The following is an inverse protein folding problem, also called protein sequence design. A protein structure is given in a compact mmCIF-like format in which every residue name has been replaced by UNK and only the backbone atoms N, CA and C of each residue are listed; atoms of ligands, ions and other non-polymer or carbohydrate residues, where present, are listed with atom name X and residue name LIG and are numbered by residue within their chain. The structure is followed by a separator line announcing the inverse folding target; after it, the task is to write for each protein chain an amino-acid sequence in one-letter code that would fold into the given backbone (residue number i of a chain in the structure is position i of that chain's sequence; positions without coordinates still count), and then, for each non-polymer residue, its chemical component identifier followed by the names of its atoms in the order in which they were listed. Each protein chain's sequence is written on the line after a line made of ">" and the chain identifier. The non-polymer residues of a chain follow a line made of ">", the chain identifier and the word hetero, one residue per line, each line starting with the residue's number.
data_IF_243310452324
#
_entry.id   IF_243310452324
#
_cell.length_a   1.000
_cell.length_b   1.000
_cell.length_c   1.000
_cell.angle_alpha   90.00
_cell.angle_beta   90.00
_cell.angle_gamma   90.00
#
_symmetry.space_group_name_H-M   'P 1'
#
loop_
_entity.id
_entity.type
_entity.pdbx_description
1 polymer ?
#
# COMPACT_ATOMS: atom_id res chain seq x y z
N UNK A 1 11.68 8.19 10.10
CA UNK A 1 12.07 9.96 9.18
C UNK A 1 11.08 10.48 9.39
N UNK A 2 11.64 11.96 10.17
CA UNK A 2 11.13 13.33 9.92
C UNK A 2 9.92 13.49 8.81
N UNK A 3 8.99 13.59 8.52
CA UNK A 3 7.89 14.46 7.28
C UNK A 3 7.54 15.66 7.93
N UNK A 4 7.75 16.48 6.87
CA UNK A 4 7.08 17.82 7.10
C UNK A 4 6.28 17.96 5.61
N UNK A 5 5.14 18.36 5.99
CA UNK A 5 4.08 19.39 5.34
C UNK A 5 3.91 20.60 5.37
N UNK A 6 4.79 21.52 3.82
CA UNK A 6 4.41 23.12 3.48
C UNK A 6 3.68 22.89 2.74
N UNK A 7 2.73 23.98 2.85
CA UNK A 7 1.72 24.64 1.70
C UNK A 7 2.80 25.64 1.39
N UNK A 8 2.93 26.05 -0.95
CA UNK A 8 3.46 27.28 -0.75
C UNK A 8 3.51 28.74 -0.37
N UNK A 9 2.27 28.78 -0.13
CA UNK A 9 2.38 30.07 0.88
C UNK A 9 2.48 30.00 2.58
N UNK A 10 3.46 28.49 2.71
CA UNK A 10 3.77 29.17 4.21
C UNK A 10 5.81 29.18 3.65
N UNK A 11 6.31 29.43 2.80
CA UNK A 11 7.61 29.85 2.62
C UNK A 11 8.00 31.30 2.49
N UNK A 12 9.25 31.93 3.04
CA UNK A 12 8.95 33.02 2.85
C UNK A 12 10.34 33.45 1.43
N UNK A 13 8.84 33.30 0.55
CA UNK A 13 9.67 33.92 -0.93
C UNK A 13 8.98 35.34 -0.96
N UNK A 14 9.34 35.63 -2.09
CA UNK A 14 8.72 37.13 -2.92
C UNK A 14 7.43 36.49 -3.51
N UNK A 15 6.80 37.59 -3.80
CA UNK A 15 5.61 37.41 -3.78
C UNK A 15 5.07 37.08 -5.46
N UNK A 16 6.19 37.30 -6.31
CA UNK A 16 6.06 36.87 -7.36
C UNK A 16 6.09 35.52 -7.58
N UNK A 17 7.32 34.90 -6.53
CA UNK A 17 7.66 33.56 -6.40
C UNK A 17 6.77 32.67 -5.82
N UNK A 18 6.37 32.95 -4.73
CA UNK A 18 5.07 32.52 -4.07
C UNK A 18 3.66 32.26 -4.57
N UNK A 19 3.39 33.14 -5.64
CA UNK A 19 2.05 32.81 -6.84
C UNK A 19 2.79 32.12 -8.06
N UNK A 20 3.51 32.15 -8.23
CA UNK A 20 4.06 31.31 -9.38
C UNK A 20 3.90 29.70 -8.86
N UNK A 21 4.40 29.58 -7.36
CA UNK A 21 4.38 28.50 -7.08
C UNK A 21 3.12 28.03 -6.71
N UNK A 22 2.54 28.27 -5.84
CA UNK A 22 0.96 28.35 -5.27
C UNK A 22 0.40 28.29 -6.19
N UNK A 23 -0.01 28.88 -7.51
CA UNK A 23 -0.52 28.42 -8.30
C UNK A 23 -0.22 27.03 -9.23
N UNK A 24 0.77 26.28 -8.88
CA UNK A 24 0.83 25.00 -9.53
C UNK A 24 1.27 23.50 -8.92
N UNK A 25 1.36 24.09 -7.70
CA UNK A 25 1.74 23.04 -6.30
C UNK A 25 1.37 22.98 -5.55
N UNK A 26 0.10 22.21 -4.80
CA UNK A 26 -0.35 21.68 -4.13
C UNK A 26 -0.04 21.86 -2.90
N UNK A 27 0.79 21.07 -2.39
CA UNK A 27 1.53 21.09 -1.09
C UNK A 27 3.17 20.60 -1.66
N UNK A 28 4.07 20.97 -0.68
CA UNK A 28 5.47 20.45 -0.75
C UNK A 28 5.91 19.64 0.75
N UNK A 29 6.39 18.36 0.41
CA UNK A 29 6.68 17.49 1.13
C UNK A 29 7.78 17.54 1.17
N UNK A 30 8.83 17.22 2.36
CA UNK A 30 10.31 17.70 2.64
C UNK A 30 10.25 16.19 3.79
N UNK A 31 10.84 14.67 3.66
CA UNK A 31 11.42 14.31 4.24
C UNK A 31 12.85 14.43 4.62
N UNK A 32 13.21 14.58 5.95
CA UNK A 32 14.92 14.71 6.33
C UNK A 32 15.39 13.80 7.13
N UNK A 33 16.34 13.11 6.36
CA UNK A 33 17.01 11.85 7.02
C UNK A 33 17.95 12.45 8.81
N UNK A 34 18.51 13.56 8.59
CA UNK A 34 19.35 13.71 10.05
C UNK A 34 18.51 14.35 11.01
N UNK A 35 17.48 14.25 11.32
CA UNK A 35 16.28 15.19 12.19
C UNK A 35 15.73 14.39 13.00
N UNK A 36 15.51 14.44 14.27
CA UNK A 36 14.60 13.83 15.04
C UNK A 36 13.13 14.09 14.48
N UNK A 37 12.15 13.78 14.86
CA UNK A 37 10.10 13.96 14.70
C UNK A 37 10.59 15.26 15.77
N UNK A 38 9.82 16.06 15.53
CA UNK A 38 9.13 17.06 16.32
C UNK A 38 10.14 18.64 16.31
N UNK A 39 11.95 17.91 15.56
CA UNK A 39 12.89 19.30 15.12
C UNK A 39 12.14 20.18 14.30
N UNK A 40 11.36 21.11 14.81
CA UNK A 40 11.61 22.12 13.72
C UNK A 40 12.72 22.35 12.67
N UNK A 41 12.55 22.53 11.32
CA UNK A 41 13.62 23.05 10.27
C UNK A 41 13.41 24.49 10.41
N UNK A 42 14.21 24.82 10.13
CA UNK A 42 14.69 26.43 9.57
C UNK A 42 15.32 26.62 8.49
N UNK A 43 14.08 26.50 7.27
CA UNK A 43 14.60 26.68 5.80
C UNK A 43 15.43 27.96 5.54
N UNK A 44 15.34 29.02 6.62
CA UNK A 44 16.21 30.02 5.95
C UNK A 44 17.67 30.11 6.28
N UNK A 45 17.85 29.11 7.25
CA UNK A 45 19.24 29.20 8.71
C UNK A 45 19.80 27.92 7.89
N UNK A 46 19.44 26.52 7.61
CA UNK A 46 19.63 25.63 7.33
C UNK A 46 19.58 24.89 5.46
N UNK A 47 20.55 25.04 5.38
CA UNK A 47 20.99 24.46 3.80
C UNK A 47 20.65 23.11 3.66
N UNK A 48 19.49 22.97 2.52
CA UNK A 48 19.33 21.63 2.07
C UNK A 48 20.70 21.32 0.83
N UNK A 49 21.44 20.28 1.45
CA UNK A 49 22.65 20.36 0.23
C UNK A 49 22.87 19.08 -0.33
N UNK A 50 21.88 18.00 -0.29
CA UNK A 50 21.57 16.92 -1.24
C UNK A 50 20.01 16.50 -1.00
N UNK A 51 19.47 17.26 -1.57
CA UNK A 51 17.93 17.08 -2.48
C UNK A 51 17.39 16.03 -3.54
N UNK A 52 16.65 15.20 -4.05
CA UNK A 52 15.96 14.51 -4.77
C UNK A 52 14.46 14.86 -5.05
N UNK A 53 14.20 15.94 -5.77
CA UNK A 53 12.81 16.11 -6.27
C UNK A 53 12.37 15.46 -6.94
N UNK A 54 10.80 15.00 -6.20
CA UNK A 54 10.04 14.31 -7.01
C UNK A 54 8.78 15.38 -7.22
N UNK A 55 8.05 15.29 -8.17
CA UNK A 55 6.69 16.40 -9.01
C UNK A 55 6.23 15.13 -9.43
N UNK A 56 5.04 14.93 -8.96
CA UNK A 56 3.82 14.04 -9.21
C UNK A 56 2.33 15.46 -9.42
N UNK A 57 1.60 14.59 -10.36
CA UNK A 57 -0.15 15.06 -10.70
C UNK A 57 -1.03 14.20 -9.68
N UNK A 58 -1.99 14.32 -8.58
CA UNK A 58 -2.53 13.26 -8.61
C UNK A 58 -3.82 13.31 -9.05
N UNK A 59 -4.54 12.05 -9.62
CA UNK A 59 -5.81 12.23 -10.22
C UNK A 59 -6.87 12.18 -9.62
N UNK A 60 -8.37 12.12 -9.75
CA UNK A 60 -9.20 12.25 -9.13
C UNK A 60 -10.52 11.27 -9.98
N UNK A 61 -9.86 10.34 -10.60
CA UNK A 61 -11.03 9.29 -11.44
C UNK A 61 -11.27 8.26 -9.52
N UNK A 62 -11.01 8.38 -8.70
CA UNK A 62 -11.23 7.31 -7.84
C UNK A 62 -11.11 5.90 -7.91
N UNK A 63 -11.60 5.20 -6.96
CA UNK A 63 -12.22 4.04 -7.04
C UNK A 63 -12.45 3.24 -8.31
N UNK A 64 -11.55 2.63 -9.36
CA UNK A 64 -12.50 2.19 -10.34
C UNK A 64 -12.64 0.59 -10.14
N UNK A 65 -14.29 0.33 -9.40
CA UNK A 65 -14.56 -0.88 -9.49
C UNK A 65 -14.34 -1.98 -10.90
N UNK A 66 -13.81 -3.23 -10.78
CA UNK A 66 -13.84 -3.93 -12.06
C UNK A 66 -14.21 -5.12 -12.08
N UNK A 67 -15.14 -5.81 -13.07
CA UNK A 67 -16.05 -6.73 -12.66
C UNK A 67 -15.28 -8.14 -13.42
N UNK A 68 -14.71 -9.07 -12.88
CA UNK A 68 -13.62 -10.13 -13.27
C UNK A 68 -14.80 -11.54 -14.07
N UNK A 69 -15.99 -11.23 -13.63
CA UNK A 69 -16.66 -12.47 -14.15
C UNK A 69 -18.46 -11.38 -15.28
N UNK A 70 -17.95 -12.34 -16.46
CA UNK A 70 -19.62 -11.93 -17.53
C UNK A 70 -20.59 -12.82 -16.66
N UNK A 71 -21.42 -12.13 -17.14
CA UNK A 71 -23.32 -12.71 -16.51
C UNK A 71 -23.31 -14.09 -17.74
N UNK A 72 -22.63 -14.99 -17.61
CA UNK A 72 -23.13 -16.40 -17.81
C UNK A 72 -24.50 -17.05 -17.25
N UNK A 73 -25.62 -15.83 -17.60
CA UNK A 73 -27.02 -16.78 -17.41
C UNK A 73 -27.67 -16.78 -16.20
N UNK A 74 -28.66 -16.82 -15.69
CA UNK A 74 -29.61 -16.45 -14.39
C UNK A 74 -29.61 -17.33 -13.50
N UNK A 75 -29.35 -16.97 -12.21
CA UNK A 75 -29.14 -17.40 -11.18
C UNK A 75 -28.39 -17.16 -10.22
N UNK A 76 -28.19 -15.70 -9.33
CA UNK A 76 -27.41 -15.75 -7.92
C UNK A 76 -26.67 -14.10 -7.81
N UNK A 77 -26.49 -13.83 -7.21
CA UNK A 77 -26.19 -12.65 -6.49
C UNK A 77 -24.59 -12.69 -5.96
N UNK A 78 -23.49 -12.98 -7.32
CA UNK A 78 -22.31 -13.15 -6.99
C UNK A 78 -21.34 -12.35 -7.81
N UNK A 79 -22.10 -11.10 -8.02
CA UNK A 79 -21.29 -9.98 -8.21
C UNK A 79 -19.39 -10.02 -7.46
N UNK A 80 -18.50 -10.05 -8.20
CA UNK A 80 -17.32 -9.86 -7.22
C UNK A 80 -16.45 -8.53 -8.02
N UNK A 81 -16.76 -7.37 -7.35
CA UNK A 81 -15.98 -6.73 -7.93
C UNK A 81 -14.44 -6.67 -6.96
N UNK A 82 -13.65 -6.84 -7.93
CA UNK A 82 -11.91 -5.97 -7.74
C UNK A 82 -11.58 -4.24 -7.77
N UNK A 83 -11.11 -3.71 -6.75
CA UNK A 83 -10.93 -2.54 -6.71
C UNK A 83 -9.71 -1.76 -7.41
N UNK A 84 -9.61 -1.25 -8.30
CA UNK A 84 -8.43 -0.91 -9.22
C UNK A 84 -8.20 0.85 -8.78
N UNK A 85 -7.00 1.27 -8.84
CA UNK A 85 -6.80 2.95 -9.10
C UNK A 85 -5.54 3.04 -9.46
N UNK A 86 -5.82 4.04 -10.34
CA UNK A 86 -4.44 4.48 -11.17
C UNK A 86 -3.27 5.66 -9.72
N UNK A 87 -2.11 5.25 -10.09
CA UNK A 87 -1.61 6.06 -8.74
C UNK A 87 -0.48 7.10 -9.23
N UNK A 88 -0.28 8.10 -8.97
CA UNK A 88 -0.64 8.54 -7.78
C UNK A 88 -2.58 9.17 -8.13
N UNK A 89 -2.97 9.11 -6.83
CA UNK A 89 -4.51 9.10 -6.63
C UNK A 89 -5.03 9.98 -5.80
N UNK A 90 -5.66 10.93 -5.72
CA UNK A 90 -5.72 12.17 -4.76
C UNK A 90 -6.79 11.11 -3.19
N UNK A 91 -7.01 10.31 -3.43
CA UNK A 91 -7.63 9.36 -2.01
C UNK A 91 -6.90 8.84 -1.43
N UNK A 92 -5.24 8.72 -1.94
CA UNK A 92 -4.26 8.48 -1.10
C UNK A 92 -3.64 9.78 0.00
N UNK A 93 -3.98 10.97 -0.45
CA UNK A 93 -2.83 11.47 0.09
C UNK A 93 -3.28 12.34 1.48
N UNK A 94 -1.87 12.16 2.06
CA UNK A 94 -2.23 12.40 3.39
C UNK A 94 -1.93 11.32 4.07
N UNK A 95 -2.13 10.46 3.41
CA UNK A 95 -2.32 8.98 4.20
C UNK A 95 -1.04 8.22 4.87
N UNK A 96 -0.10 8.48 4.22
CA UNK A 96 1.12 8.14 4.40
C UNK A 96 2.02 8.56 5.72
N UNK A 97 2.01 10.58 5.95
CA UNK A 97 2.24 10.86 6.89
C UNK A 97 1.17 10.92 7.84
N UNK A 98 -0.01 10.69 7.92
CA UNK A 98 -1.18 10.58 9.36
C UNK A 98 -0.72 9.19 9.86
N UNK A 99 -0.03 8.33 9.29
CA UNK A 99 0.24 6.69 9.89
C UNK A 99 1.26 7.20 10.40
N UNK A 100 1.09 7.08 11.82
CA UNK A 100 1.96 7.59 12.70
C UNK A 100 2.66 5.68 13.66
N UNK A 101 3.73 5.89 13.37
CA UNK A 101 4.85 4.70 14.38
C UNK A 101 5.56 5.06 15.37
N UNK A 102 6.21 4.39 15.91
CA UNK A 102 7.48 4.12 16.76
C UNK A 102 8.68 4.21 15.80
N UNK A 103 9.66 5.08 16.24
CA UNK A 103 11.04 5.70 15.53
C UNK A 103 11.90 4.56 14.96
N UNK A 104 12.32 3.53 16.82
CA UNK A 104 13.38 2.45 16.26
C UNK A 104 12.98 1.19 15.86
N UNK A 105 11.37 1.13 15.62
CA UNK A 105 10.67 -0.12 14.77
C UNK A 105 9.76 0.72 13.55
N UNK A 106 10.52 1.74 12.82
CA UNK A 106 9.18 2.18 11.94
C UNK A 106 9.14 1.15 10.69
N UNK A 107 7.82 1.29 10.78
CA UNK A 107 7.53 0.14 9.04
C UNK A 107 7.90 0.63 8.42
N UNK A 108 7.25 1.91 8.22
CA UNK A 108 7.58 2.84 6.83
C UNK A 108 8.72 2.85 6.44
N UNK A 109 10.39 3.05 7.37
CA UNK A 109 11.27 3.38 6.59
C UNK A 109 11.87 1.25 6.18
N UNK A 110 11.14 1.14 6.95
CA UNK A 110 11.49 -0.65 6.44
C UNK A 110 10.73 -1.13 4.92
N UNK A 111 9.66 -0.92 5.04
CA UNK A 111 8.91 -0.58 3.87
C UNK A 111 9.49 -0.13 2.16
N UNK A 112 10.08 0.93 2.23
CA UNK A 112 10.10 2.03 1.58
C UNK A 112 11.61 1.71 1.07
N UNK A 113 12.43 1.21 2.46
CA UNK A 113 13.97 0.77 2.14
C UNK A 113 13.98 -0.44 1.20
N UNK A 114 13.15 -1.45 1.48
CA UNK A 114 12.69 -2.56 0.75
C UNK A 114 12.36 -2.98 -0.80
N UNK A 115 11.59 -1.81 -0.95
CA UNK A 115 10.76 -1.41 -2.11
C UNK A 115 11.76 -0.52 -3.59
N UNK A 116 12.39 0.61 -2.65
CA UNK A 116 13.47 1.23 -3.14
C UNK A 116 14.85 0.53 -3.43
N UNK A 117 15.37 -0.70 -2.59
CA UNK A 117 16.43 -1.31 -2.70
C UNK A 117 15.87 -2.97 -4.16
N UNK A 118 14.51 -3.26 -4.13
CA UNK A 118 14.31 -3.93 -4.81
C UNK A 118 14.32 -3.49 -6.38
N UNK A 119 13.43 -1.91 -6.99
CA UNK A 119 13.55 -1.26 -7.70
C UNK A 119 15.51 -1.38 -8.18
N UNK A 120 15.89 -0.55 -7.34
CA UNK A 120 17.13 -0.59 -7.68
C UNK A 120 18.02 -1.91 -8.24
N UNK A 121 17.91 -3.32 -7.55
CA UNK A 121 18.72 -4.38 -8.32
C UNK A 121 18.18 -4.52 -9.33
N UNK A 122 16.52 -3.94 -9.32
CA UNK A 122 16.24 -4.71 -10.69
C UNK A 122 16.44 -3.68 -11.99
N UNK A 123 16.65 -2.44 -12.04
CA UNK A 123 17.15 -1.82 -12.91
C UNK A 123 18.55 -1.72 -13.10
N UNK A 124 19.52 -2.66 -12.01
CA UNK A 124 20.67 -3.52 -12.69
C UNK A 124 20.91 -4.76 -12.85
N UNK A 125 19.82 -5.16 -13.33
CA UNK A 125 19.70 -6.70 -13.91
C UNK A 125 20.22 -7.92 -13.06
N UNK A 126 19.89 -7.79 -11.87
CA UNK A 126 20.78 -8.44 -10.64
C UNK A 126 19.35 -9.77 -10.88
N UNK A 127 19.83 -10.74 -10.51
CA UNK A 127 19.40 -12.44 -11.02
C UNK A 127 18.54 -12.52 -10.05
N UNK A 128 17.21 -12.33 -9.98
CA UNK A 128 15.88 -12.40 -8.68
C UNK A 128 15.99 -13.71 -8.42
N UNK A 129 17.29 -14.55 -8.81
CA UNK A 129 17.35 -16.01 -8.48
C UNK A 129 18.55 -15.84 -6.66
N UNK A 130 19.34 -14.95 -7.35
CA UNK A 130 20.54 -14.66 -6.11
C UNK A 130 19.66 -13.67 -4.78
N UNK A 131 18.52 -13.04 -4.76
CA UNK A 131 17.62 -12.35 -4.11
C UNK A 131 16.46 -12.60 -4.46
N UNK A 132 15.59 -13.49 -3.29
CA UNK A 132 14.52 -13.38 -3.46
C UNK A 132 13.45 -12.82 -3.38
N UNK A 133 13.40 -11.73 -4.41
CA UNK A 133 12.64 -10.32 -4.33
C UNK A 133 10.93 -11.30 -5.09
N UNK A 134 10.51 -10.65 -3.63
CA UNK A 134 8.79 -11.48 -4.09
C UNK A 134 8.52 -10.21 -5.15
N UNK A 135 7.96 -10.22 -6.07
CA UNK A 135 7.16 -9.49 -6.82
C UNK A 135 5.51 -10.11 -7.03
N UNK A 136 4.34 -8.63 -7.62
CA UNK A 136 4.02 -7.91 -6.80
C UNK A 136 2.31 -6.97 -7.56
N UNK A 137 1.11 -7.02 -7.99
CA UNK A 137 0.56 -6.09 -8.45
C UNK A 137 -1.05 -5.68 -8.60
N UNK A 138 -1.36 -4.28 -8.25
CA UNK A 138 -2.39 -3.73 -7.31
C UNK A 138 -3.53 -3.50 -8.40
N UNK A 139 -4.67 -4.62 -6.81
CA UNK A 139 -6.09 -4.32 -6.39
C UNK A 139 -5.87 -4.54 -5.35
N UNK A 140 -7.50 -3.78 -4.38
CA UNK A 140 -7.58 -4.27 -3.36
C UNK A 140 -8.66 -5.59 -3.20
N UNK A 141 -8.76 -6.83 -2.29
CA UNK A 141 -9.29 -7.97 -2.65
C UNK A 141 -10.08 -7.91 -0.95
N UNK A 142 -11.60 -7.87 -0.95
CA UNK A 142 -12.42 -7.82 0.26
C UNK A 142 -12.45 -9.57 0.74
N UNK A 143 -11.61 -10.19 1.36
CA UNK A 143 -12.11 -11.26 1.82
C UNK A 143 -12.98 -12.29 2.74
N UNK A 144 -13.69 -11.19 3.43
CA UNK A 144 -15.07 -11.42 3.97
C UNK A 144 -15.80 -11.82 3.06
N UNK A 145 -16.30 -11.49 1.54
CA UNK A 145 -17.49 -11.81 0.91
C UNK A 145 -16.89 -12.41 -0.02
N UNK A 146 -15.40 -12.98 -0.13
CA UNK A 146 -14.65 -13.45 -1.71
C UNK A 146 -14.48 -14.86 -1.24
N UNK A 147 -13.63 -15.37 0.04
CA UNK A 147 -13.31 -16.96 -0.14
C UNK A 147 -14.17 -17.93 0.25
N UNK A 148 -15.53 -17.32 1.19
CA UNK A 148 -16.60 -17.98 1.54
C UNK A 148 -17.38 -18.70 -0.43
N UNK A 149 -17.44 -17.46 -1.04
CA UNK A 149 -18.01 -17.89 -1.68
C UNK A 149 -17.45 -18.58 -3.21
N UNK A 150 -16.20 -18.02 -3.05
CA UNK A 150 -15.18 -18.34 -4.21
C UNK A 150 -14.73 -19.89 -3.56
N UNK A 151 -14.63 -20.92 -2.41
CA UNK A 151 -14.27 -22.18 -2.35
C UNK A 151 -15.30 -22.94 -3.41
N UNK A 152 -16.53 -22.22 -3.81
CA UNK A 152 -17.53 -23.00 -4.79
C UNK A 152 -17.09 -23.25 -6.54
N UNK A 153 -16.47 -22.02 -6.57
CA UNK A 153 -16.64 -22.10 -8.51
C UNK A 153 -15.32 -21.40 -8.72
N UNK A 154 -14.17 -20.82 -7.73
CA UNK A 154 -13.68 -19.75 -7.96
C UNK A 154 -12.01 -19.82 -8.85
N UNK A 155 -11.66 -21.20 -9.23
CA UNK A 155 -10.49 -21.89 -10.22
C UNK A 155 -10.29 -20.62 -11.44
N UNK A 156 -11.38 -20.76 -12.16
CA UNK A 156 -11.38 -19.95 -13.25
C UNK A 156 -11.51 -18.32 -13.24
N UNK A 157 -12.11 -17.90 -11.62
CA UNK A 157 -12.48 -16.57 -11.57
C UNK A 157 -10.75 -15.96 -10.97
N UNK A 158 -10.43 -16.81 -9.91
CA UNK A 158 -8.64 -16.70 -9.51
C UNK A 158 -7.44 -16.60 -11.22
N UNK A 159 -7.63 -17.75 -12.22
CA UNK A 159 -7.29 -17.32 -13.26
C UNK A 159 -7.66 -16.18 -13.98
N UNK A 160 -8.61 -15.40 -14.39
CA UNK A 160 -9.13 -14.39 -14.75
C UNK A 160 -8.64 -13.03 -14.15
N UNK A 161 -8.23 -13.24 -12.99
CA UNK A 161 -7.93 -11.99 -12.45
C UNK A 161 -6.30 -12.49 -12.65
N UNK A 162 -5.55 -13.00 -11.94
CA UNK A 162 -4.36 -13.49 -12.40
C UNK A 162 -3.97 -13.10 -13.68
N UNK A 163 -4.55 -13.30 -14.92
CA UNK A 163 -4.33 -13.56 -15.82
C UNK A 163 -4.29 -11.94 -16.85
N UNK A 164 -5.17 -11.09 -15.78
CA UNK A 164 -5.41 -9.58 -16.46
C UNK A 164 -3.95 -8.65 -15.69
N UNK A 165 -4.25 -9.38 -14.38
CA UNK A 165 -2.70 -8.98 -13.67
C UNK A 165 -1.06 -8.75 -14.35
N UNK A 166 -1.56 -10.08 -14.95
CA UNK A 166 -0.12 -10.17 -15.72
C UNK A 166 0.09 -9.54 -17.28
N UNK A 167 -1.30 -9.18 -17.65
CA UNK A 167 -1.83 -8.35 -18.88
C UNK A 167 -0.98 -6.58 -18.78
N UNK A 168 -1.37 -6.41 -17.55
CA UNK A 168 -0.72 -5.17 -16.95
C UNK A 168 0.38 -5.19 -16.53
N UNK A 169 0.88 -6.47 -16.28
CA UNK A 169 2.53 -6.03 -15.87
C UNK A 169 3.55 -6.42 -16.84
N UNK A 170 3.26 -6.89 -18.01
CA UNK A 170 4.35 -6.83 -19.52
C UNK A 170 4.15 -5.52 -19.88
N UNK A 171 3.14 -4.73 -19.37
CA UNK A 171 3.06 -2.75 -19.87
C UNK A 171 4.60 -2.45 -18.70
N UNK A 172 6.02 -2.97 -18.94
CA UNK A 172 6.92 -2.43 -18.27
C UNK A 172 7.00 -0.79 -18.17
N UNK A 173 5.78 0.32 -18.84
CA UNK A 173 5.52 1.85 -18.69
C UNK A 173 5.43 1.56 -16.84
N UNK A 174 4.42 0.67 -15.91
CA UNK A 174 3.57 1.13 -15.12
C UNK A 174 4.42 0.02 -14.00
N UNK A 175 3.54 0.72 -12.54
CA UNK A 175 3.93 0.14 -11.50
C UNK A 175 3.35 0.16 -10.64
N UNK A 176 3.11 -0.94 -10.08
CA UNK A 176 1.57 -1.57 -9.62
C UNK A 176 1.70 -2.39 -8.35
N UNK A 177 0.67 -2.43 -7.36
CA UNK A 177 1.03 -2.32 -6.00
C UNK A 177 -0.49 -3.84 -5.30
N UNK A 178 -0.26 -5.00 -5.02
CA UNK A 178 -2.01 -5.67 -4.66
C UNK A 178 -1.91 -4.90 -3.37
N UNK A 179 -2.97 -5.01 -2.85
CA UNK A 179 -3.38 -5.27 -1.29
C UNK A 179 -4.21 -6.57 -1.32
N UNK A 180 -3.92 -7.57 -1.11
CA UNK A 180 -4.75 -8.99 -0.33
C UNK A 180 -5.05 -8.88 0.91
N UNK A 181 -6.27 -8.90 1.53
CA UNK A 181 -6.69 -8.42 2.83
C UNK A 181 -6.79 -9.77 3.73
N UNK A 182 -6.82 -9.89 4.70
CA UNK A 182 -7.19 -10.74 5.97
C UNK A 182 -6.14 -12.45 5.21
N UNK A 183 -5.18 -12.24 4.64
CA UNK A 183 -4.30 -13.71 4.22
C UNK A 183 -4.74 -15.05 4.75
N UNK A 184 -5.12 -14.51 5.95
CA UNK A 184 -5.81 -16.31 7.22
C UNK A 184 -6.74 -16.65 6.20
N UNK A 185 -7.92 -15.90 5.75
CA UNK A 185 -8.68 -16.38 5.43
C UNK A 185 -8.23 -18.03 4.69
N UNK A 186 -7.31 -18.05 3.86
CA UNK A 186 -7.36 -19.03 2.88
C UNK A 186 -6.33 -20.26 3.86
N UNK A 187 -5.79 -19.91 4.63
CA UNK A 187 -4.74 -21.03 5.82
C UNK A 187 -5.97 -21.49 6.70
N UNK A 188 -6.97 -20.89 6.97
CA UNK A 188 -8.32 -21.11 7.70
C UNK A 188 -9.60 -21.86 6.63
N UNK A 189 -9.79 -21.74 5.53
CA UNK A 189 -10.18 -22.84 4.84
C UNK A 189 -9.23 -23.92 4.42
N UNK A 190 -7.58 -24.04 4.48
CA UNK A 190 -6.84 -25.29 4.43
C UNK A 190 -6.89 -26.27 5.52
N UNK A 191 -7.44 -25.51 6.86
CA UNK A 191 -6.99 -26.53 7.75
C UNK A 191 -8.39 -27.04 8.48
N UNK A 192 -10.15 -25.78 7.79
CA UNK A 192 -11.19 -26.53 7.96
C UNK A 192 -11.18 -27.74 6.89
N UNK A 193 -10.70 -28.05 5.67
CA UNK A 193 -10.64 -28.92 4.67
C UNK A 193 -9.98 -30.19 4.82
N UNK A 194 -9.00 -29.72 6.40
CA UNK A 194 -8.29 -31.10 6.54
C UNK A 194 -9.29 -32.36 7.74
N UNK A 195 -9.69 -31.05 7.85
CA UNK A 195 -11.20 -31.49 9.18
C UNK A 195 -12.29 -31.87 8.68
N UNK A 196 -12.77 -31.82 6.99
CA UNK A 196 -13.86 -32.25 6.55
C UNK A 196 -13.54 -33.53 5.84
N UNK A 197 -14.97 -34.42 5.43
CA UNK A 197 -14.90 -35.31 4.54
C UNK A 197 -15.04 -35.01 3.37
N UNK A 198 -15.11 -33.49 2.17
CA UNK A 198 -14.53 -33.44 1.43
C UNK A 198 -13.32 -32.07 1.02
N UNK A 199 -12.07 -33.15 1.09
CA UNK A 199 -10.93 -32.06 1.54
C UNK A 199 -10.80 -31.07 0.40
N UNK A 200 -10.81 -31.52 -0.83
CA UNK A 200 -10.26 -30.71 -2.25
C UNK A 200 -10.62 -29.81 -3.07
N UNK A 201 -11.20 -29.17 -2.69
CA UNK A 201 -11.76 -27.87 -3.50
C UNK A 201 -11.02 -26.21 -2.93
N UNK A 202 -11.38 -26.51 -1.66
CA UNK A 202 -10.34 -25.55 -0.75
C UNK A 202 -8.77 -25.62 -0.99
N UNK A 203 -8.30 -26.42 -1.24
CA UNK A 203 -6.67 -26.96 -1.20
C UNK A 203 -6.30 -26.69 -2.58
N UNK A 204 -7.35 -26.85 -3.45
CA UNK A 204 -7.09 -26.45 -4.88
C UNK A 204 -7.16 -25.61 -5.24
N UNK A 205 -7.84 -24.62 -4.12
CA UNK A 205 -8.00 -22.77 -4.70
C UNK A 205 -6.78 -22.13 -4.35
N UNK A 206 -6.67 -22.74 -3.00
CA UNK A 206 -5.21 -21.80 -2.02
C UNK A 206 -3.85 -22.34 -2.89
N UNK A 207 -3.88 -23.31 -3.50
CA UNK A 207 -2.71 -24.12 -4.15
C UNK A 207 -2.92 -23.61 -6.05
N UNK A 208 -3.91 -22.96 -6.38
CA UNK A 208 -4.14 -22.30 -7.26
C UNK A 208 -3.73 -20.91 -7.23
N UNK A 209 -4.21 -20.09 -6.31
CA UNK A 209 -3.95 -18.90 -5.84
C UNK A 209 -1.95 -18.86 -5.61
N UNK A 210 -1.37 -19.54 -4.46
CA UNK A 210 -0.49 -19.89 -4.76
C UNK A 210 0.53 -19.74 -5.96
N UNK A 211 -0.09 -20.60 -6.68
CA UNK A 211 0.75 -20.75 -8.19
C UNK A 211 0.54 -19.40 -9.30
N UNK A 212 -0.50 -18.79 -9.11
CA UNK A 212 -0.31 -17.48 -9.94
C UNK A 212 0.56 -16.34 -9.09
N UNK A 213 0.43 -16.51 -7.97
CA UNK A 213 1.55 -15.37 -6.75
C UNK A 213 2.76 -15.84 -7.35
N UNK A 214 3.70 -17.17 -7.78
CA UNK A 214 4.72 -17.38 -7.85
C UNK A 214 4.63 -16.99 -9.78
N UNK A 215 3.92 -16.94 -10.38
CA UNK A 215 3.51 -16.38 -12.03
C UNK A 215 4.03 -14.66 -11.80
N UNK A 216 3.75 -14.05 -10.76
CA UNK A 216 3.89 -12.90 -11.08
C UNK A 216 5.14 -12.61 -11.23
N UNK A 217 5.72 -13.24 -9.97
CA UNK A 217 7.80 -12.59 -9.28
C UNK A 217 8.17 -12.59 -10.55
N UNK A 218 7.58 -13.02 -11.96
CA UNK A 218 8.59 -13.14 -12.79
C UNK A 218 8.65 -11.47 -13.15
N UNK A 219 8.18 -10.10 -12.98
CA UNK A 219 8.10 -9.22 -13.30
C UNK A 219 8.69 -8.12 -12.31
N UNK A 220 9.35 -7.16 -12.85
CA UNK A 220 10.24 -6.94 -11.90
C UNK A 220 9.85 -5.01 -11.47
N UNK A 221 8.48 -4.82 -11.81
CA UNK A 221 7.35 -3.63 -11.94
C UNK A 221 6.22 -3.73 -10.81
N UNK A 222 6.12 -4.13 -9.77
CA UNK A 222 5.49 -5.48 -9.32
C UNK A 222 5.34 -5.11 -7.40
N UNK A 223 4.87 -4.82 -7.28
CA UNK A 223 4.57 -3.51 -5.31
C UNK A 223 3.80 -4.37 -4.30
N UNK A 224 2.60 -5.62 -4.25
CA UNK A 224 1.82 -6.10 -2.98
C UNK A 224 2.36 -6.10 -1.68
N UNK A 225 1.16 -5.70 -0.82
CA UNK A 225 1.25 -6.13 0.23
C UNK A 225 0.05 -7.23 0.64
N UNK A 226 0.70 -7.80 1.64
CA UNK A 226 -0.34 -9.19 1.93
C UNK A 226 -0.70 -8.28 3.50
N UNK A 227 -1.81 -8.25 4.25
CA UNK A 227 -2.35 -7.69 5.18
C UNK A 227 -3.45 -9.64 5.95
N UNK A 228 -2.69 -9.12 7.59
CA UNK A 228 -3.15 -10.22 8.03
C UNK A 228 -2.78 -9.85 9.26
N UNK A 229 -4.90 -10.52 10.20
CA UNK A 229 -4.48 -10.16 11.40
C UNK A 229 -4.30 -11.08 12.25
N UNK A 230 -3.73 -12.39 11.87
CA UNK A 230 -3.69 -13.64 12.59
C UNK A 230 -2.32 -14.07 12.21
N UNK A 231 -0.87 -13.41 12.64
CA UNK A 231 0.28 -13.86 12.58
C UNK A 231 0.38 -16.04 11.91
N UNK A 232 -0.23 -16.92 13.42
CA UNK A 232 -0.07 -17.56 12.89
C UNK A 232 -0.62 -18.74 12.61
N UNK A 233 -2.03 -18.23 11.30
CA UNK A 233 -2.72 -18.71 10.15
C UNK A 233 -2.29 -18.60 9.40
N UNK A 234 -0.72 -18.67 8.97
CA UNK A 234 0.00 -18.45 7.54
C UNK A 234 0.23 -19.63 7.25
N UNK A 235 0.31 -20.55 6.17
CA UNK A 235 0.86 -21.99 6.00
C UNK A 235 2.30 -21.71 5.95
N UNK A 236 2.89 -22.34 5.61
CA UNK A 236 4.77 -22.19 6.02
C UNK A 236 4.77 -22.21 3.99
N UNK A 237 4.39 -22.45 2.97
CA UNK A 237 4.28 -22.23 1.86
C UNK A 237 3.66 -20.68 1.45
N UNK A 238 2.90 -20.55 2.17
CA UNK A 238 3.06 -18.76 2.16
C UNK A 238 4.10 -17.84 2.43
N UNK A 239 4.68 -18.30 4.07
CA UNK A 239 5.61 -17.79 4.91
C UNK A 239 6.82 -17.97 3.86
N UNK A 240 7.24 -19.13 3.41
CA UNK A 240 7.83 -18.81 2.15
C UNK A 240 8.00 -18.39 1.14
N UNK A 241 7.35 -17.24 0.71
CA UNK A 241 6.91 -16.86 -0.22
C UNK A 241 6.91 -15.73 0.09
N UNK A 242 6.99 -14.71 1.25
CA UNK A 242 7.14 -13.79 2.29
C UNK A 242 8.77 -12.94 2.05
N UNK A 243 8.77 -11.70 0.85
CA UNK A 243 10.10 -11.19 0.88
C UNK A 243 10.47 -10.24 2.14
N UNK A 244 9.85 -9.52 2.77
CA UNK A 244 9.42 -8.27 4.12
C UNK A 244 8.64 -9.12 4.99
N UNK A 245 8.65 -9.00 5.91
CA UNK A 245 7.42 -9.31 6.97
C UNK A 245 7.58 -8.40 8.04
N UNK A 246 6.28 -7.66 8.06
CA UNK A 246 5.81 -6.34 8.93
C UNK A 246 5.18 -6.71 9.98
N UNK A 247 5.76 -6.49 11.27
CA UNK A 247 4.73 -6.94 12.73
C UNK A 247 4.33 -5.34 13.10
N UNK A 248 3.03 -5.26 12.76
CA UNK A 248 2.17 -3.83 13.55
C UNK A 248 2.02 -3.88 14.55
N UNK A 249 2.78 -3.47 15.67
CA UNK A 249 2.63 -3.08 17.01
C UNK A 249 1.32 -2.46 17.48
N UNK A 250 0.03 -2.02 18.78
CA UNK A 250 -0.08 -1.40 19.01
C UNK A 250 0.38 -0.38 19.44
N UNK A 251 -0.09 1.14 19.04
CA UNK A 251 1.15 2.24 19.65
C UNK A 251 1.28 2.72 21.31
N UNK A 252 2.68 2.61 20.90
CA UNK A 252 3.00 3.25 22.34
C UNK A 252 2.36 4.61 22.69
N UNK A 253 2.92 5.04 23.95
CA UNK A 253 2.33 6.26 24.52
C UNK A 253 2.61 7.64 23.65
N UNK A 254 3.91 7.67 22.79
CA UNK A 254 4.30 8.74 22.73
C UNK A 254 3.46 9.20 20.88
N UNK A 255 3.43 7.89 20.48
CA UNK A 255 2.91 7.57 19.47
C UNK A 255 0.98 7.74 19.38
N UNK A 256 0.84 7.36 20.17
CA UNK A 256 -0.82 8.19 20.95
C UNK A 256 -0.96 9.49 20.93
N UNK A 257 0.02 9.83 21.72
CA UNK A 257 0.18 11.43 22.34
C UNK A 257 0.27 12.47 20.83
N UNK A 258 1.39 11.95 19.81
CA UNK A 258 1.72 12.43 18.08
C UNK A 258 -0.12 12.25 17.83
N UNK A 259 -1.06 11.18 17.62
CA UNK A 259 -1.67 10.89 17.19
C UNK A 259 -2.71 11.65 17.57
N UNK A 260 -3.13 11.91 19.10
CA UNK A 260 -3.79 13.33 19.35
C UNK A 260 -3.89 14.36 19.33
N UNK A 261 -2.42 14.97 19.02
CA UNK A 261 -2.07 16.54 19.21
C UNK A 261 -1.97 16.55 17.60
N UNK A 262 -2.33 15.47 16.56
CA UNK A 262 -2.33 15.68 15.05
C UNK A 262 -4.34 16.01 14.84
N UNK A 263 -4.98 15.11 15.85
CA UNK A 263 -6.08 15.27 15.45
C UNK A 263 -6.83 16.72 16.03
N UNK A 264 -5.80 17.27 17.15
CA UNK A 264 -6.34 18.32 17.61
C UNK A 264 -6.16 19.46 17.13
N UNK A 265 -4.59 19.50 16.51
CA UNK A 265 -4.50 20.36 15.21
C UNK A 265 -5.38 20.69 14.69
N UNK A 266 -5.27 19.38 13.79
CA UNK A 266 -6.71 19.64 12.09
C UNK A 266 -8.12 20.06 12.97
N UNK A 267 -8.16 20.08 14.17
CA UNK A 267 -9.39 20.43 14.43
C UNK A 267 -9.74 21.79 14.55
N UNK A 268 -8.77 22.55 15.45
CA UNK A 268 -7.64 24.28 15.03
C UNK A 268 -8.10 24.22 13.66
N UNK A 269 -7.46 23.87 12.83
CA UNK A 269 -7.36 24.34 11.27
C UNK A 269 -8.83 24.09 10.86
N UNK A 270 -9.74 23.17 11.03
CA UNK A 270 -10.79 22.87 10.52
C UNK A 270 -12.01 23.74 11.46
N UNK A 271 -11.95 24.11 12.66
CA UNK A 271 -12.66 24.49 13.26
C UNK A 271 -11.45 26.00 14.15
N UNK A 272 -12.40 27.43 13.90
CA UNK A 272 -12.14 27.90 15.04
C UNK A 272 -12.38 28.23 16.50
N UNK A 273 -12.20 26.81 16.92
CA UNK A 273 -12.68 26.46 18.41
C UNK A 273 -11.24 27.31 19.41
N UNK A 274 -10.23 27.84 18.86
CA UNK A 274 -9.67 28.12 19.59
C UNK A 274 -8.83 29.19 18.87
N UNK A 275 -9.86 30.34 17.82
CA UNK A 275 -9.58 31.81 17.65
C UNK A 275 -9.57 32.44 18.85
N UNK A 276 -9.23 33.31 18.80
CA UNK A 276 -8.84 34.00 19.94
C UNK A 276 -9.74 34.93 20.28
N UNK A 277 -10.80 35.21 20.85
CA UNK A 277 -11.34 36.73 21.52
C UNK A 277 -11.07 36.74 22.56
N UNK A 278 -9.83 37.63 22.01
CA UNK A 278 -8.91 38.46 22.72
C UNK A 278 -8.19 39.84 21.69
#
# INVERSE_FOLDING_TARGET
>A
MPQYIFNPHTFLLSDEQNNKIGRNILRIFIECLDKSRGSRIDLTTERLEAANYYFYTANNYGEMAEEVAEKENNEGDSQVGTFQWELPSIEFEGFWENLIYEIDDCPKSKLTNFISTSLKFARFGVDPKILSRNHLILLNVNSHSLFSKWFSESGKLIQKLFSKIEELAERTDRLIFVLIDEVESLTIGRETAFSGNDPTDSIRAVNAMLTQLDRLKRFSNVFIICTSNIERALDAAFVDRIGLSLYFKSPNLEVIDSILTNCVDEMKRVKGLFANDG
#
